data_IF_499403464343
#
_entry.id   IF_499403464343
#
_cell.length_a   1.000
_cell.length_b   1.000
_cell.length_c   1.000
_cell.angle_alpha   90.00
_cell.angle_beta   90.00
_cell.angle_gamma   90.00
#
_symmetry.space_group_name_H-M   'P 1'
#
loop_
_entity.id
_entity.type
_entity.pdbx_description
1 polymer ?
#
# COMPACT_ATOMS: atom_id res chain seq x y z
N UNK A 1 -2.62 20.69 -4.35
CA UNK A 1 -1.49 21.20 -5.28
C UNK A 1 -0.04 21.01 -5.20
N UNK A 2 0.47 20.15 -6.08
CA UNK A 2 1.83 19.58 -5.62
C UNK A 2 2.73 20.88 -5.65
N UNK A 3 3.30 20.35 -4.31
CA UNK A 3 4.64 21.42 -4.28
C UNK A 3 6.33 20.64 -5.03
N UNK A 4 6.53 20.91 -6.33
CA UNK A 4 7.85 20.29 -7.08
C UNK A 4 8.94 20.61 -6.62
N UNK A 5 10.26 19.73 -6.45
CA UNK A 5 11.24 20.25 -6.63
C UNK A 5 11.97 19.33 -7.18
N UNK A 6 13.77 19.69 -7.94
CA UNK A 6 14.18 19.09 -8.18
C UNK A 6 15.62 18.84 -7.20
N UNK A 7 16.70 17.88 -7.16
CA UNK A 7 17.59 17.66 -6.23
C UNK A 7 18.44 16.31 -7.23
N UNK A 8 19.26 16.60 -6.55
CA UNK A 8 20.63 14.85 -6.90
C UNK A 8 20.58 14.32 -5.61
N UNK A 9 20.07 12.92 -5.30
CA UNK A 9 20.29 11.55 -4.61
C UNK A 9 21.64 11.80 -4.24
N UNK A 10 22.19 11.83 -2.78
CA UNK A 10 22.96 12.18 -2.63
C UNK A 10 23.72 10.52 -1.83
N UNK A 11 23.04 9.96 -0.87
CA UNK A 11 22.90 8.90 -0.57
C UNK A 11 22.08 7.91 -0.71
N UNK A 12 22.02 6.66 -1.04
CA UNK A 12 20.82 5.36 -0.96
C UNK A 12 20.56 5.06 0.49
N UNK A 13 19.69 5.42 1.44
CA UNK A 13 19.59 4.83 3.02
C UNK A 13 19.01 3.43 2.62
N UNK A 14 17.92 3.06 3.73
CA UNK A 14 17.18 2.13 4.28
C UNK A 14 16.37 1.63 2.91
N UNK A 15 16.63 0.29 2.59
CA UNK A 15 15.23 -0.34 1.50
C UNK A 15 15.08 -1.29 2.42
N UNK A 16 13.44 -1.56 1.70
CA UNK A 16 12.86 -2.85 2.09
C UNK A 16 11.82 -2.98 1.38
N UNK A 17 10.88 -3.88 0.66
CA UNK A 17 10.04 -4.41 0.04
C UNK A 17 9.34 -3.38 -0.52
N UNK A 18 9.52 -2.59 -2.02
CA UNK A 18 8.85 -1.93 -2.79
C UNK A 18 9.13 -0.36 -2.42
N UNK A 19 10.24 0.01 -1.68
CA UNK A 19 10.46 1.57 -1.29
C UNK A 19 11.95 1.40 -0.53
N UNK A 20 12.54 2.40 -1.47
CA UNK A 20 14.08 2.93 -0.86
C UNK A 20 14.08 4.48 -0.71
N UNK A 21 14.56 4.74 1.24
CA UNK A 21 14.57 5.65 1.51
C UNK A 21 16.14 6.14 0.88
N UNK A 22 16.12 7.62 0.17
CA UNK A 22 17.52 8.49 0.02
C UNK A 22 17.84 9.60 0.74
N UNK A 23 18.50 9.88 0.70
CA UNK A 23 19.03 11.55 1.37
C UNK A 23 19.35 12.39 -0.20
N UNK A 24 18.39 13.28 -0.22
CA UNK A 24 18.34 14.30 -1.46
C UNK A 24 19.18 15.62 -1.31
N UNK A 25 19.80 16.11 -2.20
CA UNK A 25 20.12 17.65 -2.30
C UNK A 25 19.39 18.33 -3.21
N UNK A 26 18.86 19.64 -2.02
CA UNK A 26 17.63 20.20 -3.09
C UNK A 26 17.89 21.73 -2.58
N UNK A 27 18.63 22.26 -3.77
CA UNK A 27 19.06 23.56 -3.35
C UNK A 27 20.63 23.28 -2.58
N UNK A 28 20.57 24.29 -1.21
CA UNK A 28 21.56 23.72 -0.09
C UNK A 28 21.15 22.91 1.09
N UNK A 29 19.68 22.62 0.93
CA UNK A 29 19.37 21.74 1.75
C UNK A 29 19.37 20.12 1.74
N UNK A 30 19.81 19.12 2.45
CA UNK A 30 19.63 18.11 2.25
C UNK A 30 18.22 17.15 3.29
N UNK A 31 17.52 16.61 1.84
CA UNK A 31 15.78 16.35 2.14
C UNK A 31 16.45 14.68 2.09
N UNK A 32 15.39 13.94 3.36
CA UNK A 32 14.78 12.74 3.33
C UNK A 32 13.92 12.35 2.46
N UNK A 33 13.89 11.55 1.67
CA UNK A 33 13.24 11.16 0.01
C UNK A 33 12.89 9.38 0.59
N UNK A 34 11.74 9.42 -0.27
CA UNK A 34 11.31 8.45 -0.44
C UNK A 34 11.22 7.88 -2.08
N UNK A 35 11.65 6.95 -2.64
CA UNK A 35 11.32 6.22 -4.08
C UNK A 35 10.36 5.00 -3.61
N UNK A 36 9.26 4.80 -4.45
CA UNK A 36 8.93 2.93 -5.00
C UNK A 36 9.52 2.97 -6.55
N UNK A 37 10.50 1.57 -6.52
CA UNK A 37 10.93 1.77 -7.67
C UNK A 37 9.98 1.26 -8.68
N UNK A 38 9.41 0.52 -8.35
CA UNK A 38 8.16 -0.16 -9.40
C UNK A 38 7.77 0.87 -9.91
N UNK A 39 7.13 1.73 -9.69
CA UNK A 39 6.95 3.82 -10.13
C UNK A 39 8.19 3.98 -11.15
N UNK A 40 9.18 4.03 -10.09
CA UNK A 40 10.18 5.25 -10.77
C UNK A 40 11.12 5.36 -11.33
N UNK A 41 11.60 3.71 -11.15
CA UNK A 41 12.86 2.93 -10.86
C UNK A 41 13.45 3.19 -10.19
N UNK A 42 14.45 2.20 -9.78
CA UNK A 42 15.57 2.53 -8.24
C UNK A 42 16.85 3.71 -8.43
N UNK A 43 16.31 4.33 -7.70
CA UNK A 43 17.56 5.98 -7.86
C UNK A 43 18.96 5.48 -7.12
N UNK A 44 19.78 6.00 -7.57
CA UNK A 44 21.20 5.35 -7.34
C UNK A 44 22.14 6.85 -6.95
N UNK A 45 22.85 7.11 -5.89
CA UNK A 45 23.58 8.12 -5.58
C UNK A 45 24.03 8.63 -7.37
N UNK A 46 23.95 10.02 -7.09
CA UNK A 46 24.03 11.08 -8.48
C UNK A 46 23.02 11.29 -9.27
N UNK A 47 22.15 10.56 -9.88
CA UNK A 47 20.94 10.94 -10.45
C UNK A 47 20.27 12.57 -9.72
N UNK A 48 19.65 12.84 -11.10
CA UNK A 48 18.73 13.66 -10.38
C UNK A 48 17.54 13.54 -10.46
N UNK A 49 16.71 13.91 -9.28
CA UNK A 49 15.42 12.93 -9.25
C UNK A 49 13.97 14.43 -9.03
N UNK A 50 12.86 14.19 -9.67
CA UNK A 50 12.09 15.35 -9.22
C UNK A 50 10.96 14.83 -8.12
N UNK A 51 10.94 15.46 -7.08
CA UNK A 51 10.34 15.71 -5.93
C UNK A 51 9.14 16.10 -5.57
N UNK A 52 7.97 15.41 -4.92
CA UNK A 52 6.49 16.11 -4.47
C UNK A 52 7.32 16.40 -2.75
N UNK A 53 7.55 17.71 -2.34
CA UNK A 53 7.81 17.98 -1.09
C UNK A 53 6.28 18.86 -0.02
N UNK A 54 5.20 18.58 -0.75
CA UNK A 54 4.14 19.99 -0.73
C UNK A 54 3.75 19.13 0.85
N UNK A 55 3.72 17.70 1.31
CA UNK A 55 3.41 16.73 2.35
C UNK A 55 4.69 17.39 3.91
N UNK A 56 5.79 17.44 2.94
CA UNK A 56 7.30 17.48 3.99
C UNK A 56 6.63 19.23 4.80
N UNK A 57 6.91 20.39 3.39
CA UNK A 57 6.80 21.15 3.82
C UNK A 57 5.77 21.79 4.68
N UNK A 58 4.81 20.99 4.78
CA UNK A 58 3.36 21.01 5.94
C UNK A 58 3.84 20.59 6.66
N UNK A 59 5.17 19.96 7.61
CA UNK A 59 5.26 19.16 8.62
C UNK A 59 3.93 17.82 8.75
N UNK A 60 3.58 17.30 7.34
CA UNK A 60 2.44 16.23 7.25
C UNK A 60 3.07 15.04 6.72
N UNK A 61 2.53 13.63 7.15
CA UNK A 61 2.59 12.41 7.08
C UNK A 61 3.14 11.71 7.80
N UNK A 62 3.12 10.54 7.63
CA UNK A 62 3.89 9.83 8.75
C UNK A 62 5.60 9.88 8.07
N UNK A 63 6.44 9.77 8.82
CA UNK A 63 7.88 9.44 8.32
C UNK A 63 8.85 10.73 7.67
N UNK A 64 8.12 11.72 7.43
CA UNK A 64 8.87 13.04 6.67
C UNK A 64 9.63 12.68 5.74
N UNK A 65 9.00 12.41 4.17
CA UNK A 65 9.41 11.96 3.55
C UNK A 65 8.75 13.46 1.92
N UNK A 66 9.99 13.58 1.46
CA UNK A 66 9.79 14.27 -0.25
C UNK A 66 9.05 13.03 -0.91
N UNK A 67 8.23 12.95 -1.77
CA UNK A 67 8.22 11.61 -2.27
C UNK A 67 8.87 11.53 -3.54
N UNK A 68 9.48 10.77 -4.14
CA UNK A 68 10.29 10.54 -5.69
C UNK A 68 9.18 10.52 -6.37
N UNK A 69 8.77 11.26 -7.78
CA UNK A 69 8.32 11.35 -8.83
C UNK A 69 8.71 10.76 -9.98
N UNK A 70 10.14 11.52 -10.44
CA UNK A 70 10.80 10.56 -11.17
C UNK A 70 12.19 10.80 -11.35
N UNK A 71 12.67 9.85 -12.01
CA UNK A 71 14.24 10.02 -12.05
C UNK A 71 14.37 10.34 -13.76
N UNK A 72 13.82 11.72 -13.98
CA UNK A 72 13.77 12.27 -15.48
C UNK A 72 15.27 11.49 -16.92
N UNK A 73 16.37 11.46 -15.99
CA UNK A 73 17.33 11.04 -16.73
C UNK A 73 17.85 9.51 -16.77
N UNK A 74 17.16 8.76 -16.21
CA UNK A 74 17.53 7.40 -16.10
C UNK A 74 15.81 6.41 -15.81
N UNK A 75 15.66 6.62 -16.03
CA UNK A 75 13.90 6.10 -17.09
C UNK A 75 13.98 4.67 -16.36
N UNK A 76 12.80 3.91 -15.83
CA UNK A 76 12.48 2.41 -15.49
C UNK A 76 12.33 2.08 -16.93
N UNK A 77 12.64 0.74 -17.40
CA UNK A 77 12.16 -0.26 -18.26
C UNK A 77 10.49 -0.31 -17.99
N UNK A 78 9.77 -0.27 -19.03
CA UNK A 78 8.29 -0.71 -19.39
C UNK A 78 8.04 -1.72 -18.50
N UNK A 79 6.98 -2.10 -17.84
CA UNK A 79 7.16 -3.45 -16.98
C UNK A 79 5.96 -4.21 -18.05
N UNK A 80 5.78 -5.87 -17.78
CA UNK A 80 5.15 -6.25 -18.22
C UNK A 80 3.52 -6.02 -18.71
N UNK A 81 3.27 -6.46 -20.21
CA UNK A 81 2.08 -6.21 -20.38
C UNK A 81 1.14 -7.34 -19.63
N UNK A 82 0.31 -7.14 -18.84
CA UNK A 82 -0.87 -8.36 -17.75
C UNK A 82 -1.70 -7.04 -17.30
N UNK A 83 -2.70 -7.73 -16.74
CA UNK A 83 -3.54 -6.72 -16.37
C UNK A 83 -4.26 -5.19 -16.56
N UNK A 84 -5.34 -4.71 -17.02
CA UNK A 84 -5.94 -4.07 -16.98
C UNK A 84 -6.15 -2.83 -15.72
N UNK A 85 -6.33 -3.43 -14.72
CA UNK A 85 -6.89 -2.21 -13.42
C UNK A 85 -5.93 -1.03 -13.44
N UNK A 86 -6.37 -0.31 -13.12
CA UNK A 86 -5.85 1.59 -13.14
C UNK A 86 -5.66 1.66 -11.74
N UNK A 87 -4.86 1.81 -10.83
CA UNK A 87 -4.78 2.19 -9.68
C UNK A 87 -4.32 4.13 -10.23
N UNK A 88 -4.64 4.72 -8.40
CA UNK A 88 -4.44 6.60 -8.90
C UNK A 88 -4.97 6.79 -10.37
N UNK A 89 -6.52 6.33 -10.43
CA UNK A 89 -6.46 6.86 -11.96
C UNK A 89 -6.88 8.25 -12.33
N UNK A 90 -5.82 8.46 -13.85
CA UNK A 90 -6.46 9.72 -14.09
C UNK A 90 -5.40 10.63 -14.02
N UNK A 91 -4.51 10.38 -12.71
CA UNK A 91 -3.75 10.94 -12.32
C UNK A 91 -1.94 10.30 -12.81
N UNK A 92 -1.22 11.94 -13.38
CA UNK A 92 0.02 11.72 -14.14
C UNK A 92 0.91 10.52 -14.03
N UNK A 93 0.76 10.11 -12.30
CA UNK A 93 1.40 8.78 -11.77
C UNK A 93 0.28 7.95 -11.48
N UNK A 94 -0.79 7.54 -12.19
CA UNK A 94 -1.24 5.87 -12.18
C UNK A 94 -0.75 4.82 -12.93
N UNK A 95 -1.14 3.71 -12.55
CA UNK A 95 0.02 2.23 -12.42
C UNK A 95 -1.19 1.52 -12.87
N UNK A 96 -0.79 1.06 -14.09
CA UNK A 96 -1.74 -0.68 -14.52
C UNK A 96 -1.33 -1.72 -13.14
N UNK A 97 -1.80 -2.30 -12.99
CA UNK A 97 -1.50 -4.03 -12.50
C UNK A 97 -2.72 -5.04 -12.57
N UNK A 98 -2.22 -6.13 -12.46
CA UNK A 98 -3.34 -7.18 -12.83
C UNK A 98 -3.98 -7.64 -11.00
N UNK A 99 -5.19 -7.12 -11.47
CA UNK A 99 -6.22 -7.27 -10.71
C UNK A 99 -6.73 -9.14 -10.50
N UNK A 100 -6.49 -9.35 -8.84
CA UNK A 100 -7.40 -10.93 -8.76
C UNK A 100 -8.55 -11.11 -9.72
N UNK A 101 -9.55 -10.39 -9.70
CA UNK A 101 -10.57 -10.90 -10.45
C UNK A 101 -10.76 -10.43 -12.30
N UNK A 102 -9.93 -10.11 -12.34
CA UNK A 102 -9.59 -9.67 -13.88
C UNK A 102 -9.27 -10.62 -14.47
N UNK A 103 -9.82 -11.38 -16.00
CA UNK A 103 -9.45 -12.07 -16.45
C UNK A 103 -8.63 -13.09 -17.14
N UNK A 104 -7.29 -12.17 -17.19
CA UNK A 104 -6.16 -12.74 -16.99
C UNK A 104 -5.36 -12.96 -15.89
N UNK A 105 -6.16 -12.85 -15.01
CA UNK A 105 -5.32 -13.50 -13.61
C UNK A 105 -5.71 -14.98 -13.26
N UNK A 106 -4.59 -15.69 -13.06
CA UNK A 106 -4.66 -17.08 -12.69
C UNK A 106 -6.05 -17.45 -11.63
N UNK A 107 -5.84 -16.27 -10.28
CA UNK A 107 -6.99 -16.20 -9.61
C UNK A 107 -8.50 -15.93 -10.11
N UNK A 108 -8.84 -16.20 -11.22
CA UNK A 108 -10.42 -15.06 -11.67
C UNK A 108 -10.81 -16.41 -11.70
N UNK A 109 -10.92 -17.63 -12.30
CA UNK A 109 -11.85 -18.44 -11.92
C UNK A 109 -12.74 -19.00 -10.65
N UNK A 110 -11.25 -19.24 -9.65
CA UNK A 110 -11.95 -19.64 -8.10
C UNK A 110 -12.83 -18.13 -7.89
N UNK A 111 -12.48 -16.83 -8.29
CA UNK A 111 -13.34 -15.68 -8.03
C UNK A 111 -14.91 -14.82 -8.34
N UNK A 112 -15.01 -15.90 -9.63
CA UNK A 112 -15.66 -15.74 -10.57
C UNK A 112 -17.19 -16.18 -10.17
N UNK A 113 -17.10 -16.83 -9.34
CA UNK A 113 -18.42 -17.47 -8.51
C UNK A 113 -18.63 -17.63 -7.40
N UNK A 114 -17.61 -16.66 -6.74
CA UNK A 114 -17.06 -16.42 -4.85
C UNK A 114 -18.21 -15.39 -4.39
N UNK A 115 -18.86 -16.22 -3.43
CA UNK A 115 -19.68 -15.44 -2.28
C UNK A 115 -19.99 -15.68 -1.25
N UNK A 116 -18.84 -16.12 -0.36
CA UNK A 116 -18.90 -16.30 0.86
C UNK A 116 -17.57 -16.19 1.61
N UNK A 117 -17.66 -16.07 2.81
CA UNK A 117 -15.90 -15.80 3.29
C UNK A 117 -15.83 -17.17 4.38
N UNK A 118 -17.20 -17.71 4.41
CA UNK A 118 -17.23 -19.31 4.95
C UNK A 118 -17.12 -19.21 6.31
N UNK A 119 -17.28 -18.14 7.10
CA UNK A 119 -17.55 -17.70 8.51
C UNK A 119 -16.20 -17.71 8.95
N UNK A 120 -14.87 -16.98 7.95
CA UNK A 120 -13.85 -16.71 7.91
C UNK A 120 -14.15 -15.34 8.71
N UNK A 121 -13.38 -15.11 10.16
CA UNK A 121 -13.25 -13.89 11.25
C UNK A 121 -12.22 -12.67 10.56
N UNK A 122 -12.97 -11.72 10.37
CA UNK A 122 -12.76 -10.42 9.95
C UNK A 122 -12.59 -9.40 11.10
N UNK A 123 -11.32 -8.91 11.48
CA UNK A 123 -11.16 -7.82 12.27
C UNK A 123 -11.05 -6.41 11.49
N UNK A 124 -11.93 -5.73 11.50
CA UNK A 124 -11.82 -4.42 11.37
C UNK A 124 -11.72 -3.44 12.11
N UNK A 125 -10.46 -2.63 11.31
CA UNK A 125 -9.85 -1.55 12.49
C UNK A 125 -9.78 -0.10 11.61
N UNK A 126 -9.93 0.51 12.54
CA UNK A 126 -9.87 2.16 11.90
C UNK A 126 -8.39 2.73 11.47
N UNK A 127 -7.35 1.94 12.04
CA UNK A 127 -5.99 2.60 12.20
C UNK A 127 -5.00 1.18 11.66
N UNK A 128 -4.06 1.91 10.82
CA UNK A 128 -3.07 0.65 10.47
C UNK A 128 -2.24 0.52 11.19
N UNK A 129 -2.01 1.28 12.60
CA UNK A 129 -0.96 0.81 13.50
C UNK A 129 -1.79 -0.40 14.72
N UNK A 130 -3.01 -0.54 14.50
CA UNK A 130 -3.96 -2.07 15.07
C UNK A 130 -3.04 -3.04 14.34
N UNK A 131 -2.76 -2.92 13.34
CA UNK A 131 -2.17 -4.32 12.47
C UNK A 131 -1.24 -5.55 13.30
N UNK A 132 -0.23 -4.72 13.47
CA UNK A 132 0.53 -5.28 14.45
C UNK A 132 0.11 -5.73 15.76
N UNK A 133 -0.48 -4.96 16.49
CA UNK A 133 -1.60 -5.62 17.76
C UNK A 133 -2.67 -6.52 17.67
N UNK A 134 -3.10 -6.45 16.80
CA UNK A 134 -4.28 -7.60 16.64
C UNK A 134 -3.71 -9.12 16.15
N UNK A 135 -2.14 -9.30 15.08
CA UNK A 135 -1.16 -10.36 15.09
C UNK A 135 -0.96 -10.65 16.00
N UNK A 136 -0.27 -9.70 16.88
CA UNK A 136 0.12 -10.37 18.43
C UNK A 136 -0.99 -11.04 19.09
N UNK A 137 -1.93 -10.67 19.62
CA UNK A 137 -2.89 -11.11 20.20
C UNK A 137 -3.80 -12.47 19.09
N UNK A 138 -3.83 -12.69 18.09
CA UNK A 138 -4.01 -13.70 17.59
C UNK A 138 -3.12 -14.53 17.36
N UNK A 139 -1.69 -14.48 17.44
CA UNK A 139 -0.64 -15.05 17.63
C UNK A 139 -0.03 -15.68 19.00
N UNK A 140 -0.80 -14.65 19.91
CA UNK A 140 -0.54 -15.31 21.44
C UNK A 140 -1.55 -16.84 21.40
N UNK A 141 -2.66 -16.41 20.82
CA UNK A 141 -3.85 -17.38 21.18
C UNK A 141 -3.81 -18.58 20.04
N UNK A 142 -3.70 -18.50 19.13
CA UNK A 142 -3.20 -19.08 17.59
C UNK A 142 -1.77 -19.08 16.71
N UNK A 143 -1.07 -19.43 16.99
CA UNK A 143 0.10 -19.32 16.97
C UNK A 143 0.61 -19.65 15.17
N UNK A 144 -0.32 -20.70 14.66
CA UNK A 144 -0.15 -21.07 12.98
C UNK A 144 -1.32 -19.95 12.23
N UNK A 145 -2.11 -19.80 13.04
CA UNK A 145 -3.22 -18.93 12.12
C UNK A 145 -2.47 -18.16 10.90
N UNK A 146 -3.22 -18.34 9.84
CA UNK A 146 -3.30 -17.44 8.39
C UNK A 146 -3.58 -16.45 8.69
N UNK A 147 -3.21 -15.28 8.45
CA UNK A 147 -3.75 -14.58 8.55
C UNK A 147 -2.88 -13.49 7.20
N UNK A 148 -4.84 -13.01 6.42
CA UNK A 148 -3.95 -11.82 5.63
C UNK A 148 -4.75 -10.68 5.61
N UNK A 149 -3.92 -9.47 5.44
CA UNK A 149 -4.00 -8.06 5.43
C UNK A 149 -5.06 -7.49 4.37
N UNK A 150 -5.93 -7.21 4.03
CA UNK A 150 -6.85 -6.59 3.51
C UNK A 150 -6.78 -4.71 3.53
N UNK A 151 -5.68 -3.70 2.76
CA UNK A 151 -5.54 -2.85 3.02
C UNK A 151 -6.23 -1.89 2.25
N UNK A 152 -7.08 -1.25 2.94
CA UNK A 152 -7.81 0.11 2.19
C UNK A 152 -7.17 0.88 1.33
N UNK A 153 -7.96 2.16 0.85
CA UNK A 153 -7.58 3.30 0.01
C UNK A 153 -7.73 4.55 1.25
N UNK A 154 -8.13 4.59 2.41
CA UNK A 154 -8.40 5.65 3.44
C UNK A 154 -7.08 6.45 3.92
N UNK A 155 -5.59 5.55 3.71
CA UNK A 155 -4.52 6.22 3.91
C UNK A 155 -3.86 6.48 2.78
N UNK A 156 -2.23 6.15 3.13
CA UNK A 156 -1.11 6.01 1.98
C UNK A 156 -1.95 4.71 0.69
N UNK A 157 -1.92 4.81 -0.50
CA UNK A 157 -2.03 4.16 -1.32
C UNK A 157 -1.19 3.11 -1.80
N UNK A 158 0.05 3.49 -1.99
CA UNK A 158 1.19 2.13 -1.63
C UNK A 158 1.73 1.03 -0.51
N UNK A 159 1.23 0.10 -0.73
CA UNK A 159 1.12 -0.78 0.83
C UNK A 159 3.08 -0.66 0.89
N UNK A 160 3.71 -0.79 -0.07
CA UNK A 160 5.05 -0.47 0.16
C UNK A 160 5.71 1.38 1.13
N UNK A 161 4.65 1.73 1.43
CA UNK A 161 5.36 3.09 1.98
C UNK A 161 5.07 2.29 3.41
N UNK A 162 4.39 1.23 3.96
CA UNK A 162 4.78 0.35 5.62
C UNK A 162 5.47 -0.20 5.72
N UNK A 163 6.94 0.13 6.24
CA UNK A 163 7.41 -0.98 6.75
C UNK A 163 7.28 -1.90 7.63
N UNK A 164 6.45 -1.76 8.40
CA UNK A 164 5.79 -2.23 9.22
C UNK A 164 5.23 -3.80 8.44
N UNK A 165 4.40 -3.31 7.51
CA UNK A 165 3.88 -4.40 6.65
C UNK A 165 5.46 -5.41 6.18
N UNK A 166 6.14 -4.60 5.44
CA UNK A 166 7.31 -5.20 5.08
C UNK A 166 7.94 -6.26 6.17
N UNK A 167 8.11 -5.94 7.49
CA UNK A 167 8.91 -6.65 8.51
C UNK A 167 8.03 -8.02 8.78
N UNK A 168 6.39 -7.91 8.88
CA UNK A 168 5.18 -8.42 9.10
C UNK A 168 5.20 -9.61 7.76
N UNK A 169 5.16 -9.71 6.90
CA UNK A 169 5.71 -10.04 5.55
C UNK A 169 7.01 -10.83 5.63
N UNK A 170 8.15 -10.08 5.60
CA UNK A 170 9.78 -10.98 5.92
C UNK A 170 9.70 -11.78 7.28
N UNK A 171 8.99 -11.78 8.51
CA UNK A 171 8.76 -12.81 9.76
C UNK A 171 7.81 -13.72 9.56
N UNK A 172 7.03 -13.68 8.52
CA UNK A 172 5.76 -14.92 7.95
C UNK A 172 4.58 -14.49 9.00
N UNK A 173 4.76 -13.30 9.63
CA UNK A 173 2.98 -12.60 10.74
C UNK A 173 1.93 -12.73 9.79
N UNK A 174 2.73 -12.29 8.80
CA UNK A 174 1.55 -12.18 7.71
C UNK A 174 1.67 -13.15 6.27
N UNK A 175 0.32 -13.43 6.04
CA UNK A 175 0.28 -14.92 5.24
C UNK A 175 0.27 -13.93 3.89
N UNK A 176 -0.33 -13.19 3.70
CA UNK A 176 -0.69 -12.51 2.36
C UNK A 176 -0.83 -10.76 2.68
N UNK A 177 -0.97 -9.85 1.49
CA UNK A 177 -1.40 -9.02 1.80
C UNK A 177 -2.66 -8.47 0.46
N UNK A 178 -3.94 -8.04 0.77
CA UNK A 178 -5.02 -7.57 -0.74
C UNK A 178 -4.85 -5.83 -0.53
N UNK A 179 -4.61 -5.33 -1.86
CA UNK A 179 -4.51 -3.96 -1.54
C UNK A 179 -5.93 -3.73 -2.56
N UNK A 180 -7.06 -3.23 -1.97
CA UNK A 180 -8.41 -2.49 -2.34
C UNK A 180 -8.32 -1.20 -2.95
N UNK A 181 -9.87 -1.14 -4.21
CA UNK A 181 -9.91 0.02 -4.13
C UNK A 181 -8.93 0.81 -5.58
N UNK A 182 -8.11 1.87 -4.52
CA UNK A 182 -6.49 2.79 -5.04
C UNK A 182 -5.30 2.35 -4.41
N UNK A 183 -5.60 1.81 -3.64
CA UNK A 183 -4.61 1.30 -3.19
C UNK A 183 -3.70 0.31 -3.62
N UNK A 184 -2.43 0.06 -3.43
CA UNK A 184 -1.78 -0.97 -4.25
C UNK A 184 0.05 -1.43 -3.53
N UNK A 185 0.50 -2.43 -4.39
CA UNK A 185 1.77 -3.11 -3.97
C UNK A 185 1.66 -4.16 -3.27
N UNK A 186 0.18 -4.88 -2.87
CA UNK A 186 -0.08 -5.82 -2.25
C UNK A 186 0.65 -7.46 -2.86
N UNK A 187 0.42 -8.43 -2.27
CA UNK A 187 0.54 -9.79 -2.81
C UNK A 187 -0.59 -10.02 -4.01
N UNK A 188 -1.57 -9.87 -3.61
CA UNK A 188 -3.08 -9.58 -4.57
C UNK A 188 -3.16 -7.80 -4.57
N UNK A 189 -4.28 -7.65 -5.64
CA UNK A 189 -4.95 -6.11 -6.32
C UNK A 189 -6.23 -6.75 -6.05
N UNK A 190 -7.56 -5.79 -5.51
CA UNK A 190 -8.75 -6.56 -6.06
C UNK A 190 -9.54 -4.85 -6.26
N UNK A 191 -10.41 -4.63 -6.87
CA UNK A 191 -11.09 -4.05 -7.42
C UNK A 191 -11.75 -2.88 -5.90
N UNK A 192 -12.60 -4.10 -5.33
CA UNK A 192 -13.30 -3.68 -4.06
C UNK A 192 -12.81 -4.36 -2.93
N UNK A 193 -14.03 -3.63 -1.81
CA UNK A 193 -13.13 -4.45 -0.63
C UNK A 193 -14.06 -5.78 -0.33
N UNK A 194 -15.14 -6.31 -1.28
CA UNK A 194 -15.73 -7.32 -1.77
C UNK A 194 -14.96 -8.37 -2.24
N UNK A 195 -14.34 -8.18 -3.23
CA UNK A 195 -13.37 -9.10 -3.82
C UNK A 195 -12.04 -9.07 -3.23
N UNK A 196 -11.61 -8.21 -2.36
CA UNK A 196 -10.50 -8.66 -1.79
C UNK A 196 -10.82 -9.20 -0.11
N UNK A 197 -11.92 -9.15 0.28
CA UNK A 197 -12.35 -10.61 1.06
C UNK A 197 -12.31 -11.55 0.44
N UNK A 198 -12.61 -11.83 -0.26
CA UNK A 198 -12.85 -12.72 -1.07
C UNK A 198 -11.72 -13.58 -1.40
N UNK A 199 -10.88 -12.67 -2.18
CA UNK A 199 -9.44 -12.91 -2.63
C UNK A 199 -8.56 -13.45 -1.68
N UNK A 200 -8.83 -12.94 -0.31
CA UNK A 200 -8.02 -13.24 1.06
C UNK A 200 -8.67 -14.40 1.89
N UNK A 201 -10.09 -14.73 1.55
CA UNK A 201 -10.02 -16.26 1.61
C UNK A 201 -10.19 -17.67 0.70
N UNK A 202 -10.40 -17.53 -0.66
CA UNK A 202 -10.44 -18.45 -1.56
C UNK A 202 -9.51 -18.59 -2.40
N UNK A 203 -8.51 -17.25 -2.10
CA UNK A 203 -7.37 -17.55 -2.82
C UNK A 203 -6.02 -17.87 -1.96
N UNK A 204 -5.81 -16.50 -1.06
CA UNK A 204 -4.93 -16.62 0.06
C UNK A 204 -5.02 -17.61 1.09
N UNK A 205 -6.25 -18.13 1.35
CA UNK A 205 -6.58 -19.45 2.19
C UNK A 205 -6.45 -18.52 4.07
N UNK A 206 -6.92 -17.44 4.25
CA UNK A 206 -7.07 -17.23 5.09
C UNK A 206 -7.87 -17.49 5.89
N UNK A 207 -7.29 -17.91 7.21
CA UNK A 207 -8.22 -18.05 8.48
C UNK A 207 -8.51 -16.81 9.58
N UNK A 208 -8.01 -16.03 8.85
CA UNK A 208 -8.29 -14.40 9.29
C UNK A 208 -7.73 -13.29 8.60
N UNK A 209 -8.75 -12.53 8.49
CA UNK A 209 -8.30 -11.19 7.64
C UNK A 209 -8.15 -10.28 8.84
N UNK A 210 -7.59 -9.80 8.57
CA UNK A 210 -7.53 -7.86 9.43
C UNK A 210 -7.92 -6.83 8.04
N UNK A 211 -8.47 -5.77 8.12
CA UNK A 211 -8.93 -4.98 7.03
C UNK A 211 -9.16 -3.51 7.83
N UNK A 212 -8.16 -2.99 7.14
CA UNK A 212 -7.75 -1.67 7.98
C UNK A 212 -7.21 -0.86 6.68
N UNK A 213 -7.26 0.31 6.81
CA UNK A 213 -6.39 1.56 5.87
C UNK A 213 -4.95 1.56 5.67
N UNK A 214 -4.02 1.53 4.88
CA UNK A 214 -2.91 1.96 4.58
C UNK A 214 -2.02 3.20 5.97
N UNK A 215 -0.43 3.07 6.17
CA UNK A 215 -0.62 4.16 7.17
C UNK A 215 -1.04 5.85 6.90
N UNK A 216 -0.89 6.29 7.77
CA UNK A 216 -1.34 8.04 7.47
C UNK A 216 -2.72 8.37 6.86
N UNK A 217 -3.82 8.04 8.51
CA UNK A 217 -4.69 8.45 8.79
C UNK A 217 -4.76 9.90 8.26
N UNK A 218 -5.70 10.01 7.16
CA UNK A 218 -6.57 11.21 6.67
C UNK A 218 -7.43 11.84 7.89
N UNK A 219 -7.20 13.10 8.40
CA UNK A 219 -7.77 13.88 9.42
C UNK A 219 -7.84 15.18 9.14
N UNK A 220 -9.31 15.74 9.48
CA UNK A 220 -9.30 17.35 9.09
C UNK A 220 -9.80 18.01 10.90
N UNK A 221 -9.77 16.92 11.78
CA UNK A 221 -10.13 17.49 13.01
C UNK A 221 -11.93 17.82 13.04
N UNK A 222 -12.53 17.06 12.20
CA UNK A 222 -14.04 17.59 11.94
C UNK A 222 -14.78 16.27 12.35
N UNK A 223 -15.86 16.23 12.62
CA UNK A 223 -16.74 14.66 13.26
C UNK A 223 -16.35 13.70 12.16
N UNK A 224 -16.92 14.06 10.83
CA UNK A 224 -16.64 12.98 9.75
C UNK A 224 -14.93 13.12 9.28
N UNK A 225 -14.58 14.08 9.15
CA UNK A 225 -13.43 14.38 8.44
C UNK A 225 -12.43 13.50 8.61
N UNK A 226 -12.40 12.16 8.66
CA UNK A 226 -11.15 11.24 9.15
C UNK A 226 -11.34 9.96 8.10
N UNK A 227 -10.16 9.57 7.72
CA UNK A 227 -10.71 8.21 6.90
C UNK A 227 -10.82 6.66 7.76
N UNK A 228 -10.94 6.81 8.71
CA UNK A 228 -11.40 5.63 10.10
C UNK A 228 -13.01 5.49 10.10
N UNK A 229 -13.50 6.59 9.52
CA UNK A 229 -15.09 6.03 9.26
C UNK A 229 -15.67 5.32 8.03
N UNK A 230 -14.35 4.83 7.73
CA UNK A 230 -14.37 3.67 6.11
C UNK A 230 -14.58 2.77 6.76
N UNK A 231 -14.27 2.41 8.04
CA UNK A 231 -14.58 1.35 8.90
C UNK A 231 -16.25 0.82 8.61
N UNK A 232 -17.06 1.84 8.60
CA UNK A 232 -18.31 1.46 8.50
C UNK A 232 -19.19 0.69 7.33
N UNK A 233 -18.08 0.92 6.39
CA UNK A 233 -17.95 0.23 4.94
C UNK A 233 -17.90 -1.19 4.93
N UNK A 234 -16.33 -0.96 5.76
CA UNK A 234 -15.42 -2.44 6.08
C UNK A 234 -16.72 -3.48 6.36
N UNK A 235 -17.47 -2.77 7.40
CA UNK A 235 -18.39 -4.00 8.10
C UNK A 235 -19.33 -4.52 7.73
N UNK A 236 -19.91 -3.69 6.87
CA UNK A 236 -21.21 -3.67 5.84
C UNK A 236 -20.82 -4.70 5.02
N UNK A 237 -19.46 -4.59 4.10
CA UNK A 237 -18.67 -5.99 3.13
C UNK A 237 -18.81 -6.77 4.09
N UNK A 238 -18.31 -6.88 5.02
CA UNK A 238 -18.31 -8.56 5.62
C UNK A 238 -19.29 -9.29 5.75
N UNK A 239 -20.62 -8.66 5.83
CA UNK A 239 -21.95 -9.21 6.67
C UNK A 239 -22.49 -9.01 7.43
#
# INVERSE_FOLDING_TARGET
>A
MIRWRDGVVREVGRTWAGAVELTVTVGSQSVRALAYPDLVGTPVAGDRVLLNVGALDKGLGTGGYALVVAVPDRLPADPPEHGHLVKARYTPLQAMVLGADEQESPDHDVLRDADDLFGTPVVVADLHSALPAVLAGVYEARPTTRVVYVMTDGGALPLAFSRTVAALRDSGWLSGTVTVGQAYGGDREAVTVHTGLLTAVHVLAAELVVLTQGPGNLGTGTRWGFSGVQSGEAVNAVG
#
